data_IF_529628246280
#
_entry.id   IF_529628246280
#
_cell.length_a   1.000
_cell.length_b   1.000
_cell.length_c   1.000
_cell.angle_alpha   90.00
_cell.angle_beta   90.00
_cell.angle_gamma   90.00
#
_symmetry.space_group_name_H-M   'P 1'
#
loop_
_entity.id
_entity.type
_entity.pdbx_description
1 polymer ?
#
# COMPACT_ATOMS: atom_id res chain seq x y z
N UNK A 1 6.27 -0.72 -27.25
CA UNK A 1 5.70 0.74 -27.46
C UNK A 1 4.06 0.90 -26.63
N UNK A 2 4.37 1.76 -26.23
CA UNK A 2 3.32 2.07 -25.14
C UNK A 2 2.57 3.72 -25.45
N UNK A 3 1.86 4.37 -26.00
CA UNK A 3 1.52 5.32 -25.67
C UNK A 3 -0.09 5.67 -24.58
N UNK A 4 0.69 6.53 -24.00
CA UNK A 4 -0.60 7.49 -23.24
C UNK A 4 -0.96 8.35 -23.41
N UNK A 5 -2.61 9.10 -23.63
CA UNK A 5 -3.30 9.97 -23.88
C UNK A 5 -3.67 10.77 -22.32
N UNK A 6 -3.19 11.53 -21.74
CA UNK A 6 -3.05 12.03 -20.64
C UNK A 6 -4.31 12.95 -20.30
N UNK A 7 -5.59 12.43 -19.33
CA UNK A 7 -6.36 13.24 -18.99
C UNK A 7 -7.22 13.05 -17.81
N UNK A 8 -8.18 13.93 -17.15
CA UNK A 8 -8.52 14.70 -16.00
C UNK A 8 -8.21 13.70 -14.71
N UNK A 9 -7.61 14.06 -13.69
CA UNK A 9 -8.02 13.32 -12.29
C UNK A 9 -8.89 13.26 -11.63
N UNK A 10 -10.06 13.13 -11.90
CA UNK A 10 -11.25 13.33 -11.46
C UNK A 10 -11.62 12.31 -10.57
N UNK A 11 -11.59 11.02 -10.72
CA UNK A 11 -12.20 9.87 -10.21
C UNK A 11 -11.38 10.02 -8.38
N UNK A 12 -12.03 9.96 -7.18
CA UNK A 12 -11.79 10.06 -5.75
C UNK A 12 -11.07 8.88 -5.35
N UNK A 13 -10.83 7.33 -6.43
CA UNK A 13 -10.55 6.75 -6.13
C UNK A 13 -8.60 6.89 -6.39
N UNK A 14 -8.51 7.76 -6.91
CA UNK A 14 -6.95 7.82 -7.55
C UNK A 14 -6.61 8.83 -6.67
N UNK A 15 -7.12 9.31 -5.59
CA UNK A 15 -6.50 10.03 -4.08
C UNK A 15 -5.86 9.01 -3.81
N UNK A 16 -6.60 7.95 -3.16
CA UNK A 16 -6.31 6.99 -2.34
C UNK A 16 -4.97 6.14 -3.00
N UNK A 17 -5.03 5.55 -4.38
CA UNK A 17 -4.59 4.95 -5.28
C UNK A 17 -3.12 5.61 -5.24
N UNK A 18 -2.89 7.03 -5.17
CA UNK A 18 -1.96 7.41 -5.31
C UNK A 18 -0.76 7.46 -3.96
N UNK A 19 -1.70 8.02 -2.82
CA UNK A 19 -1.23 7.82 -1.34
C UNK A 19 -0.83 6.51 -1.22
N UNK A 20 -1.41 5.34 -1.67
CA UNK A 20 -0.75 3.93 -1.65
C UNK A 20 0.71 3.97 -2.58
N UNK A 21 0.39 4.00 -3.79
CA UNK A 21 2.22 4.16 -4.58
C UNK A 21 2.92 5.14 -3.98
N UNK A 22 2.57 6.30 -3.21
CA UNK A 22 3.77 6.82 -2.59
C UNK A 22 4.14 6.06 -1.43
N UNK A 23 3.57 5.75 -0.53
CA UNK A 23 3.71 4.74 0.47
C UNK A 23 4.14 3.58 -0.13
N UNK A 24 3.86 3.02 -1.11
CA UNK A 24 5.19 1.89 -1.83
C UNK A 24 6.75 2.64 -2.20
N UNK A 25 6.39 3.61 -2.31
CA UNK A 25 7.74 4.42 -2.77
C UNK A 25 8.44 4.44 -1.83
N UNK A 26 8.09 5.17 -0.41
CA UNK A 26 9.13 5.34 0.72
C UNK A 26 9.15 4.00 1.18
N UNK A 27 8.76 2.73 1.14
CA UNK A 27 8.66 2.09 1.70
C UNK A 27 10.02 1.13 0.74
N UNK A 28 9.85 0.92 -0.42
CA UNK A 28 11.45 0.48 -0.94
C UNK A 28 12.23 1.57 -0.76
N UNK A 29 12.41 2.98 -0.75
CA UNK A 29 13.55 3.83 -0.29
C UNK A 29 13.79 3.38 1.09
N UNK A 30 13.06 3.43 1.90
CA UNK A 30 13.37 2.69 2.86
C UNK A 30 14.15 1.36 3.33
N UNK A 31 13.81 0.80 2.36
CA UNK A 31 14.41 -0.76 2.48
C UNK A 31 15.96 -0.41 1.77
N UNK A 32 16.02 0.43 0.56
CA UNK A 32 17.31 0.54 0.23
C UNK A 32 18.32 1.44 1.63
N UNK A 33 17.66 2.05 1.99
CA UNK A 33 18.74 3.15 3.20
C UNK A 33 18.64 2.02 4.29
N UNK A 34 17.89 1.51 4.45
CA UNK A 34 17.71 0.72 6.02
C UNK A 34 17.98 -1.23 5.63
N UNK A 35 18.28 -2.28 5.28
CA UNK A 35 18.36 -3.02 4.51
C UNK A 35 18.24 -4.31 5.56
N UNK A 36 18.79 -4.25 6.63
CA UNK A 36 19.43 -4.67 7.98
C UNK A 36 18.07 -4.84 8.66
N UNK A 37 17.60 -3.16 8.71
CA UNK A 37 16.26 -3.78 9.72
C UNK A 37 15.08 -4.20 8.74
N UNK A 38 14.92 -4.12 7.56
CA UNK A 38 13.89 -4.94 6.67
C UNK A 38 14.03 -6.02 6.56
N UNK A 39 15.60 -6.94 6.83
CA UNK A 39 15.42 -8.14 6.34
C UNK A 39 15.36 -8.77 8.35
N UNK A 40 15.41 -7.86 9.33
CA UNK A 40 14.70 -8.37 10.61
C UNK A 40 12.82 -8.26 10.33
N UNK A 41 12.53 -7.44 9.97
CA UNK A 41 11.00 -7.14 9.54
C UNK A 41 10.57 -8.44 8.75
N UNK A 42 11.28 -8.76 7.69
CA UNK A 42 10.22 -9.83 6.96
C UNK A 42 11.11 -11.00 7.48
N UNK A 43 12.33 -11.42 8.37
CA UNK A 43 11.79 -12.63 8.88
C UNK A 43 11.13 -12.68 10.18
N UNK A 44 10.41 -12.00 11.17
CA UNK A 44 9.42 -11.76 12.06
C UNK A 44 8.08 -11.93 10.97
N UNK A 45 8.00 -11.03 9.79
CA UNK A 45 6.82 -11.51 9.02
C UNK A 45 6.60 -12.81 8.20
N UNK A 46 7.61 -13.29 7.96
CA UNK A 46 7.51 -15.09 7.59
C UNK A 46 7.45 -16.07 8.39
N UNK A 47 7.55 -15.96 10.09
CA UNK A 47 7.76 -16.28 11.03
C UNK A 47 5.95 -16.25 11.24
N UNK A 48 5.59 -15.18 11.45
CA UNK A 48 4.41 -14.70 11.65
C UNK A 48 3.01 -15.53 10.59
N UNK A 49 3.89 -15.81 9.62
CA UNK A 49 2.98 -15.78 8.04
C UNK A 49 2.72 -17.92 8.38
N UNK A 50 3.80 -18.38 8.95
CA UNK A 50 4.39 -19.89 9.20
C UNK A 50 3.11 -20.42 10.11
N UNK A 51 2.24 -19.71 10.76
CA UNK A 51 1.66 -20.05 11.96
C UNK A 51 0.25 -20.63 11.04
N UNK A 52 -0.77 -21.00 11.70
CA UNK A 52 -1.98 -22.01 11.17
C UNK A 52 -2.69 -20.19 10.33
N UNK A 53 -3.22 -20.67 9.51
CA UNK A 53 -3.93 -19.55 8.44
C UNK A 53 -4.42 -18.82 9.43
N UNK A 54 -4.59 -17.18 8.49
CA UNK A 54 -4.64 -15.98 8.84
C UNK A 54 -6.67 -16.31 9.14
N UNK A 55 -7.15 -16.92 8.69
CA UNK A 55 -8.74 -16.86 8.87
C UNK A 55 -8.86 -17.88 10.34
N UNK A 56 -8.18 -19.65 9.98
CA UNK A 56 -8.12 -19.86 11.39
C UNK A 56 -8.10 -19.56 12.45
N UNK A 57 -6.69 -18.85 12.65
CA UNK A 57 -6.62 -17.98 13.96
C UNK A 57 -7.72 -17.03 13.97
N UNK A 58 -8.20 -16.19 13.41
CA UNK A 58 -9.21 -15.18 13.57
C UNK A 58 -10.03 -15.97 14.13
N UNK A 59 -10.82 -17.23 13.74
CA UNK A 59 -11.87 -17.84 13.89
C UNK A 59 -11.74 -18.76 15.44
N UNK A 60 -10.51 -18.96 15.72
CA UNK A 60 -10.35 -19.58 16.95
C UNK A 60 -10.20 -18.37 18.12
N UNK A 61 -9.47 -17.23 17.83
CA UNK A 61 -9.71 -16.59 18.65
C UNK A 61 -10.90 -15.58 19.19
N UNK A 62 -11.78 -15.67 18.13
CA UNK A 62 -12.98 -15.45 18.60
C UNK A 62 -13.70 -16.54 18.79
N UNK A 63 -14.02 -17.31 18.61
CA UNK A 63 -14.46 -18.68 19.52
C UNK A 63 -13.99 -18.97 20.98
N UNK A 64 -12.16 -18.62 21.29
CA UNK A 64 -11.90 -18.46 22.57
C UNK A 64 -12.34 -17.34 23.41
N UNK A 65 -11.79 -16.12 22.71
CA UNK A 65 -12.39 -14.86 23.52
C UNK A 65 -14.08 -14.88 23.77
N UNK A 66 -14.96 -15.56 23.28
CA UNK A 66 -16.69 -15.65 23.21
C UNK A 66 -16.26 -16.66 24.85
N UNK A 67 -16.14 -17.80 24.44
CA UNK A 67 -15.85 -18.59 26.07
C UNK A 67 -15.44 -18.08 26.88
N UNK A 68 -13.84 -17.64 27.08
CA UNK A 68 -14.06 -16.93 28.43
C UNK A 68 -14.54 -15.93 28.61
N UNK A 69 -15.59 -15.22 27.90
CA UNK A 69 -16.07 -13.94 28.35
C UNK A 69 -17.60 -14.43 29.08
N UNK A 70 -18.05 -15.76 28.52
CA UNK A 70 -18.92 -16.74 29.25
C UNK A 70 -18.46 -17.07 30.53
N UNK A 71 -17.47 -17.71 30.57
CA UNK A 71 -16.69 -18.24 32.04
C UNK A 71 -16.47 -17.45 32.87
N UNK A 72 -16.07 -16.19 32.49
CA UNK A 72 -15.61 -15.16 33.42
C UNK A 72 -17.46 -14.15 34.03
N UNK A 73 -18.17 -14.37 32.79
CA UNK A 73 -19.74 -13.80 33.30
C UNK A 73 -19.78 -14.94 34.59
N UNK A 74 -20.03 -16.14 34.38
CA UNK A 74 -20.57 -16.89 35.24
C UNK A 74 -19.61 -17.00 36.57
N UNK A 75 -18.30 -17.16 36.36
CA UNK A 75 -17.48 -17.22 37.62
C UNK A 75 -17.73 -15.40 38.52
N UNK A 76 -17.98 -14.55 38.04
CA UNK A 76 -18.34 -13.39 38.40
C UNK A 76 -19.80 -13.28 39.03
N UNK A 77 -20.79 -14.17 38.65
CA UNK A 77 -22.47 -14.58 39.00
C UNK A 77 -22.15 -14.95 40.03
N UNK A 78 -21.42 -16.72 40.35
CA UNK A 78 -20.83 -17.38 40.77
C UNK A 78 -20.65 -16.73 42.03
N UNK A 79 -19.59 -15.90 42.44
CA UNK A 79 -18.77 -15.06 43.04
C UNK A 79 -19.22 -14.18 44.04
N UNK A 80 -20.77 -13.42 43.45
CA UNK A 80 -22.02 -12.78 43.39
C UNK A 80 -22.84 -13.31 44.65
N UNK A 81 -22.82 -14.38 44.87
CA UNK A 81 -24.08 -15.48 45.60
C UNK A 81 -23.38 -15.46 46.36
N UNK A 82 -23.89 -15.05 47.78
CA UNK A 82 -23.51 -15.36 49.34
C UNK A 82 -23.80 -17.33 49.46
N UNK A 83 -22.33 -17.52 50.57
CA UNK A 83 -21.48 -16.83 50.94
C UNK A 83 -20.41 -15.61 50.00
N UNK A 84 -20.31 -14.54 49.63
CA UNK A 84 -19.49 -13.65 49.00
C UNK A 84 -17.68 -13.81 48.92
N UNK A 85 -17.08 -14.66 47.73
CA UNK A 85 -15.76 -14.95 47.84
C UNK A 85 -15.36 -13.87 46.75
N UNK A 86 -14.47 -12.64 47.81
CA UNK A 86 -13.89 -11.70 46.84
C UNK A 86 -12.93 -12.36 45.84
N UNK A 87 -12.03 -13.74 46.13
CA UNK A 87 -11.20 -14.13 45.33
C UNK A 87 -12.03 -14.55 43.97
N UNK A 88 -13.44 -15.11 44.00
CA UNK A 88 -13.94 -15.73 42.71
C UNK A 88 -14.13 -14.45 41.94
N UNK A 89 -14.39 -13.59 42.62
CA UNK A 89 -14.86 -12.04 41.88
C UNK A 89 -13.60 -11.61 41.29
N UNK A 90 -12.63 -11.60 41.44
CA UNK A 90 -11.32 -10.80 40.74
C UNK A 90 -10.56 -11.99 40.30
N UNK A 91 -10.67 -13.41 39.99
CA UNK A 91 -10.88 -14.22 39.18
C UNK A 91 -11.73 -13.79 38.16
N UNK A 92 -12.76 -13.69 38.10
CA UNK A 92 -14.17 -13.85 37.30
C UNK A 92 -13.91 -12.67 36.61
N UNK A 93 -13.10 -11.34 37.01
CA UNK A 93 -12.91 -10.33 36.46
C UNK A 93 -11.67 -10.69 35.44
N UNK A 94 -10.23 -11.09 36.09
CA UNK A 94 -9.19 -11.23 35.33
C UNK A 94 -9.68 -12.27 34.17
N UNK A 95 -10.68 -13.00 33.87
CA UNK A 95 -11.11 -13.76 32.73
C UNK A 95 -11.50 -13.41 31.49
N UNK A 96 -12.91 -12.12 32.41
CA UNK A 96 -13.34 -11.22 31.43
C UNK A 96 -12.75 -10.36 30.61
N UNK A 97 -11.19 -9.44 31.40
CA UNK A 97 -10.43 -9.01 30.69
C UNK A 97 -9.79 -9.46 29.56
N UNK A 98 -9.41 -11.04 29.89
CA UNK A 98 -8.91 -11.91 29.15
C UNK A 98 -9.11 -12.19 28.02
N UNK A 99 -10.82 -12.52 27.76
CA UNK A 99 -11.46 -12.35 26.75
C UNK A 99 -11.60 -11.82 25.99
N UNK A 100 -11.58 -10.61 26.70
CA UNK A 100 -11.87 -8.92 25.65
C UNK A 100 -10.45 -8.74 25.12
N UNK A 101 -9.25 -8.95 25.22
CA UNK A 101 -7.84 -8.94 25.25
C UNK A 101 -8.16 -10.22 24.09
N UNK A 102 -8.57 -11.33 23.88
CA UNK A 102 -8.17 -12.05 22.76
C UNK A 102 -9.13 -11.80 21.81
N UNK A 103 -10.83 -11.06 21.97
CA UNK A 103 -11.94 -10.57 20.85
C UNK A 103 -10.97 -9.49 20.16
N UNK A 104 -10.59 -8.49 21.31
CA UNK A 104 -9.81 -7.27 20.34
C UNK A 104 -8.29 -7.95 19.54
N UNK A 105 -7.69 -8.67 20.16
CA UNK A 105 -6.57 -9.16 18.90
C UNK A 105 -7.43 -10.03 18.11
N UNK A 106 -8.33 -10.90 17.82
CA UNK A 106 -8.72 -11.29 17.22
C UNK A 106 -9.58 -10.46 15.80
N UNK A 107 -9.70 -9.30 16.13
CA UNK A 107 -10.49 -8.09 15.64
C UNK A 107 -9.77 -7.84 14.00
N UNK A 108 -8.45 -8.08 13.45
CA UNK A 108 -7.53 -8.29 12.76
C UNK A 108 -6.96 -7.11 12.58
N UNK A 109 -5.55 -6.84 12.03
CA UNK A 109 -5.06 -5.67 12.23
C UNK A 109 -5.34 -5.15 11.02
N UNK A 110 -6.23 -4.09 11.30
CA UNK A 110 -6.49 -3.29 10.23
C UNK A 110 -5.10 -3.23 9.22
N UNK A 111 -5.71 -3.33 7.49
CA UNK A 111 -4.99 -3.12 6.27
C UNK A 111 -3.88 -2.27 6.93
N UNK A 112 -2.05 -2.10 6.37
CA UNK A 112 -1.72 -1.08 6.79
C UNK A 112 -2.27 0.13 6.51
N UNK A 113 -2.10 0.95 7.71
CA UNK A 113 -2.73 2.76 7.03
C UNK A 113 -1.93 3.11 6.70
N UNK A 114 -2.40 3.83 5.05
CA UNK A 114 -1.47 4.61 4.88
C UNK A 114 -1.01 6.00 5.51
N UNK A 115 0.23 6.33 5.95
CA UNK A 115 0.76 7.43 6.40
C UNK A 115 -0.21 8.23 6.66
N UNK A 116 -0.56 9.42 7.20
CA UNK A 116 -1.15 10.62 6.85
C UNK A 116 -0.24 11.58 5.85
N UNK A 117 1.16 11.89 6.08
CA UNK A 117 2.07 11.79 5.35
C UNK A 117 1.76 12.08 3.68
N UNK A 118 1.48 10.77 3.25
CA UNK A 118 1.47 10.08 2.30
C UNK A 118 -0.03 10.91 1.43
N UNK A 119 -0.92 10.62 2.54
CA UNK A 119 -2.25 11.08 2.00
C UNK A 119 -2.12 12.83 1.69
N UNK A 120 -1.68 13.64 2.40
CA UNK A 120 -1.04 14.81 2.33
C UNK A 120 -0.74 15.38 1.09
N UNK A 121 0.30 14.19 0.82
CA UNK A 121 1.35 14.58 -0.20
C UNK A 121 0.60 14.39 -1.50
N UNK A 122 -0.06 13.12 -1.66
CA UNK A 122 -0.94 12.62 -2.76
C UNK A 122 -2.03 13.53 -3.15
N UNK A 123 -2.82 14.43 -1.93
CA UNK A 123 -4.03 15.21 -2.38
C UNK A 123 -3.11 16.47 -2.63
N UNK A 124 -1.61 17.11 -2.49
CA UNK A 124 -1.27 18.07 -3.05
C UNK A 124 -0.22 17.91 -4.23
N UNK A 125 -0.35 16.83 -4.62
CA UNK A 125 0.39 16.17 -5.88
C UNK A 125 -1.36 16.37 -7.17
N UNK A 126 -2.43 15.78 -6.55
CA UNK A 126 -3.26 15.93 -7.59
C UNK A 126 -3.93 17.50 -7.45
N UNK A 127 -3.89 18.04 -6.38
CA UNK A 127 -4.30 18.92 -6.34
C UNK A 127 -3.95 20.57 -7.64
N UNK A 128 -2.30 20.46 -7.65
CA UNK A 128 -1.58 20.82 -9.19
C UNK A 128 -2.09 19.98 -10.18
N UNK A 129 -2.44 18.83 -10.53
CA UNK A 129 -2.73 18.06 -11.69
C UNK A 129 -4.21 18.97 -11.97
N UNK A 130 -5.01 18.46 -11.15
CA UNK A 130 -6.33 19.00 -11.70
C UNK A 130 -6.81 20.61 -12.02
N UNK A 131 -5.88 21.90 -11.55
CA UNK A 131 -5.33 22.77 -11.72
C UNK A 131 -5.75 23.26 -13.54
N UNK A 132 -4.81 21.74 -14.34
CA UNK A 132 -4.21 21.56 -15.62
C UNK A 132 -5.18 20.73 -16.28
N UNK A 133 -5.63 21.64 -17.43
CA UNK A 133 -6.59 20.94 -18.22
C UNK A 133 -6.49 20.10 -19.60
N UNK A 134 -5.89 18.90 -19.07
CA UNK A 134 -5.09 18.29 -20.05
C UNK A 134 -5.69 17.92 -21.56
N UNK A 135 -6.92 17.94 -21.15
CA UNK A 135 -7.65 18.10 -22.54
C UNK A 135 -7.41 19.11 -23.78
N UNK A 136 -7.19 20.40 -23.27
CA UNK A 136 -6.65 21.35 -23.93
C UNK A 136 -4.80 21.36 -24.48
N UNK A 137 -4.25 20.35 -23.45
CA UNK A 137 -2.82 20.99 -23.50
C UNK A 137 -2.77 19.24 -24.17
N UNK A 138 -3.43 18.41 -24.50
CA UNK A 138 -3.37 16.95 -25.87
C UNK A 138 -2.20 16.71 -24.80
N UNK A 139 -1.82 16.64 -24.11
CA UNK A 139 -0.35 16.21 -23.18
C UNK A 139 -0.37 14.50 -23.90
N UNK A 140 0.64 13.95 -24.17
CA UNK A 140 1.18 12.93 -24.49
C UNK A 140 2.00 12.11 -24.10
N UNK A 141 2.15 10.98 -23.79
CA UNK A 141 3.33 9.95 -23.10
C UNK A 141 3.66 8.62 -23.94
N UNK A 142 4.62 8.55 -24.71
CA UNK A 142 5.22 7.83 -25.40
C UNK A 142 6.50 7.03 -24.61
N UNK A 143 6.03 5.71 -24.34
CA UNK A 143 7.39 4.35 -24.25
C UNK A 143 8.16 4.06 -25.46
N UNK A 144 9.33 4.17 -25.25
CA UNK A 144 9.79 3.69 -27.11
C UNK A 144 10.68 3.01 -26.59
N UNK A 145 11.66 2.49 -27.45
CA UNK A 145 12.83 1.67 -27.31
C UNK A 145 14.15 2.46 -26.42
N UNK A 146 14.19 3.77 -27.20
CA UNK A 146 15.10 4.50 -26.77
C UNK A 146 15.20 4.85 -25.43
N UNK A 147 13.65 5.72 -25.07
CA UNK A 147 13.51 6.51 -23.48
C UNK A 147 11.93 6.82 -23.69
N UNK A 148 11.25 7.78 -22.83
CA UNK A 148 10.26 8.62 -22.65
C UNK A 148 10.13 9.42 -23.11
N UNK A 149 8.88 9.76 -24.37
CA UNK A 149 9.16 10.81 -24.85
C UNK A 149 7.65 11.86 -24.42
N UNK A 150 7.59 13.01 -23.86
CA UNK A 150 6.80 13.31 -23.63
C UNK A 150 6.18 14.58 -24.16
N UNK A 151 5.26 14.79 -24.98
CA UNK A 151 4.57 15.88 -25.63
C UNK A 151 3.92 16.65 -25.47
N UNK A 152 4.19 17.85 -25.15
CA UNK A 152 2.85 18.80 -25.05
C UNK A 152 2.72 20.17 -25.45
N UNK A 153 2.13 20.61 -26.07
CA UNK A 153 1.68 21.59 -27.22
C UNK A 153 2.94 21.19 -28.50
N UNK A 154 3.80 22.16 -28.33
CA UNK A 154 5.31 21.99 -29.00
C UNK A 154 6.12 22.18 -28.35
N UNK A 155 6.42 21.52 -27.35
CA UNK A 155 7.45 20.90 -26.53
C UNK A 155 7.24 19.29 -26.06
N UNK A 156 8.40 19.02 -26.70
CA UNK A 156 8.60 17.52 -26.06
C UNK A 156 10.18 17.04 -25.53
N UNK A 157 9.84 16.88 -24.47
CA UNK A 157 11.31 16.59 -23.66
C UNK A 157 11.06 14.64 -23.45
N UNK A 158 12.73 14.59 -24.02
CA UNK A 158 13.26 12.83 -24.12
C UNK A 158 13.58 12.76 -22.91
N UNK A 159 13.49 11.64 -22.01
CA UNK A 159 13.76 10.82 -20.62
C UNK A 159 14.19 9.16 -21.01
N UNK A 160 15.55 9.22 -20.84
CA UNK A 160 16.02 8.19 -21.10
C UNK A 160 15.88 6.95 -20.23
N UNK A 161 15.99 5.72 -20.06
CA UNK A 161 15.50 4.76 -19.31
C UNK A 161 16.09 4.84 -18.26
N UNK A 162 17.31 4.97 -18.33
CA UNK A 162 18.56 5.04 -17.06
C UNK A 162 18.12 6.25 -15.70
N UNK A 163 17.40 6.79 -15.98
CA UNK A 163 16.78 7.92 -15.50
C UNK A 163 15.90 7.55 -14.46
N UNK A 164 15.10 6.64 -14.84
CA UNK A 164 14.25 6.02 -13.69
C UNK A 164 14.82 5.24 -12.99
N UNK A 165 13.81 5.20 -11.85
CA UNK A 165 14.43 4.47 -10.18
C UNK A 165 13.54 3.23 -9.80
N UNK A 166 12.54 4.11 -10.48
CA UNK A 166 11.45 2.83 -9.92
C UNK A 166 10.25 3.07 -10.63
N UNK A 167 9.52 1.94 -10.60
CA UNK A 167 8.05 2.07 -11.23
C UNK A 167 6.72 0.90 -10.44
N UNK A 168 5.88 1.50 -9.72
CA UNK A 168 4.85 1.27 -8.75
C UNK A 168 3.67 0.56 -9.57
N UNK A 169 2.85 -0.09 -9.22
CA UNK A 169 1.67 -0.25 -9.78
C UNK A 169 0.12 -0.83 -8.92
N UNK A 170 -1.11 0.41 -9.05
CA UNK A 170 -2.14 -0.14 -8.72
C UNK A 170 -3.14 -0.28 -9.11
N UNK A 171 -4.48 -0.40 -8.85
CA UNK A 171 -5.39 -1.32 -9.60
C UNK A 171 -5.80 -0.03 -10.64
N UNK A 172 -5.80 1.05 -11.03
CA UNK A 172 -5.72 1.83 -11.95
C UNK A 172 -4.77 2.93 -12.22
N UNK A 173 -3.99 2.42 -11.82
CA UNK A 173 -2.46 3.91 -11.79
C UNK A 173 -1.21 2.83 -11.82
N UNK A 174 -0.02 3.60 -12.38
CA UNK A 174 0.97 3.40 -12.62
C UNK A 174 1.59 4.59 -11.93
N UNK A 175 2.95 4.43 -11.27
CA UNK A 175 3.83 5.53 -10.79
C UNK A 175 4.93 5.40 -11.24
N UNK A 176 5.80 5.81 -12.23
CA UNK A 176 7.17 5.88 -12.80
C UNK A 176 7.75 7.18 -12.06
N UNK A 177 9.02 6.76 -11.32
CA UNK A 177 10.04 7.52 -10.78
C UNK A 177 11.20 7.68 -11.29
N UNK A 178 11.26 8.93 -11.74
CA UNK A 178 12.85 9.22 -12.46
C UNK A 178 13.38 9.85 -10.86
N UNK A 179 14.29 10.92 -11.63
CA UNK A 179 15.59 11.39 -10.95
C UNK A 179 14.60 12.39 -9.80
N UNK A 180 15.27 12.85 -8.85
CA UNK A 180 14.82 13.51 -7.63
C UNK A 180 13.48 14.21 -7.60
N UNK A 181 13.35 15.12 -8.79
CA UNK A 181 12.32 15.75 -9.02
C UNK A 181 11.66 15.62 -9.92
N UNK A 182 11.38 14.40 -10.48
CA UNK A 182 10.03 13.69 -12.02
C UNK A 182 9.45 12.69 -11.14
N UNK A 183 8.73 12.46 -11.10
CA UNK A 183 7.42 11.18 -10.85
C UNK A 183 6.28 11.43 -12.03
N UNK A 184 6.18 10.44 -12.82
CA UNK A 184 5.02 10.34 -13.53
C UNK A 184 4.03 9.55 -13.10
N UNK A 185 2.61 10.15 -12.80
CA UNK A 185 1.63 9.34 -12.53
C UNK A 185 0.95 9.28 -13.54
N UNK A 186 0.45 7.67 -13.98
CA UNK A 186 -0.59 7.42 -15.37
C UNK A 186 -1.52 6.55 -15.25
N UNK A 187 -2.46 7.01 -15.16
CA UNK A 187 -3.96 6.64 -15.57
C UNK A 187 -4.10 5.12 -16.50
N UNK A 188 -4.00 4.15 -15.84
CA UNK A 188 -4.30 3.04 -17.18
C UNK A 188 -5.54 3.07 -18.06
N UNK A 189 -6.65 3.89 -17.60
CA UNK A 189 -7.52 3.93 -18.91
C UNK A 189 -6.79 5.30 -19.94
N UNK A 190 -5.80 6.17 -19.80
CA UNK A 190 -4.89 6.73 -20.72
C UNK A 190 -4.16 6.22 -21.53
N UNK A 191 -4.26 4.80 -21.67
CA UNK A 191 -3.27 4.10 -22.57
C UNK A 191 -4.32 3.54 -24.00
N UNK A 192 -2.98 4.27 -24.54
CA UNK A 192 -4.33 4.21 -26.30
C UNK A 192 -3.71 2.77 -26.87
N UNK A 193 -2.17 2.79 -26.04
CA UNK A 193 -1.72 1.87 -27.33
C UNK A 193 -0.66 1.09 -26.25
N UNK A 194 -0.30 -0.62 -26.19
CA UNK A 194 -0.12 -1.18 -25.95
C UNK A 194 -0.83 -2.40 -24.75
N UNK A 195 -0.35 -3.18 -24.09
CA UNK A 195 -0.44 -4.00 -23.28
C UNK A 195 -0.52 -3.52 -21.77
N UNK A 196 -1.56 -3.22 -20.96
CA UNK A 196 -1.12 -2.61 -19.58
C UNK A 196 -0.61 -3.99 -18.98
N UNK A 197 -1.36 -5.05 -19.23
CA UNK A 197 -0.65 -6.33 -18.38
C UNK A 197 1.23 -6.57 -18.10
N UNK A 198 1.50 -6.33 -19.22
CA UNK A 198 2.80 -6.43 -19.86
C UNK A 198 3.72 -4.96 -19.41
N UNK A 199 3.14 -3.69 -19.38
CA UNK A 199 3.77 -2.57 -19.03
C UNK A 199 4.68 -2.41 -18.12
N UNK A 200 4.48 -2.60 -16.73
CA UNK A 200 5.33 -2.47 -15.60
C UNK A 200 6.59 -3.54 -15.74
N UNK A 201 6.20 -4.47 -16.35
CA UNK A 201 7.41 -5.74 -16.62
C UNK A 201 8.63 -5.49 -17.70
N UNK A 202 7.71 -4.77 -18.92
CA UNK A 202 8.82 -3.57 -20.11
C UNK A 202 9.42 -3.05 -19.56
N UNK A 203 8.42 -1.99 -18.88
CA UNK A 203 9.85 -0.70 -18.28
C UNK A 203 10.43 -1.22 -16.99
N UNK A 204 10.08 -2.02 -16.59
CA UNK A 204 10.96 -2.52 -15.36
C UNK A 204 12.51 -3.37 -16.40
N UNK A 205 12.35 -4.17 -17.60
CA UNK A 205 13.11 -4.41 -18.11
C UNK A 205 14.35 -4.22 -18.83
N UNK A 206 13.41 -2.68 -19.15
CA UNK A 206 14.75 -1.72 -20.00
C UNK A 206 15.13 -0.81 -18.95
N UNK A 207 14.72 -0.72 -17.62
CA UNK A 207 15.51 0.06 -16.56
C UNK A 207 16.82 -0.80 -16.16
N UNK A 208 16.68 -2.69 -16.33
CA UNK A 208 18.09 -3.35 -16.07
C UNK A 208 18.83 -2.69 -16.85
N UNK A 209 18.23 -3.24 -18.31
CA UNK A 209 19.49 -2.98 -19.45
C UNK A 209 19.76 -1.78 -19.56
N UNK A 210 19.50 -0.93 -19.30
CA UNK A 210 20.20 0.82 -19.27
C UNK A 210 21.40 0.82 -18.75
N UNK A 211 21.17 0.34 -17.02
CA UNK A 211 22.85 0.11 -16.42
C UNK A 211 23.30 -0.68 -17.09
N UNK A 212 23.46 -1.47 -17.70
CA UNK A 212 24.65 -2.56 -17.96
C UNK A 212 25.78 -1.98 -19.07
N UNK A 213 24.57 -0.87 -19.89
CA UNK A 213 25.60 -0.34 -20.73
C UNK A 213 26.90 1.07 -20.50
N UNK A 214 26.51 1.39 -19.35
CA UNK A 214 27.55 2.59 -18.54
C UNK A 214 28.31 2.14 -17.37
N UNK A 215 28.98 0.48 -17.51
CA UNK A 215 29.90 0.00 -16.86
C UNK A 215 30.99 -0.24 -17.53
#
# INVERSE_FOLDING_TARGET
MYLFQISNYDDPAVDRETAELLHQRLEAESRRRCPAMWNAIDRIRTHAAKGPGREKRTVRCRIYGVFLLALGLLTLILGLMPPKTTAVIIVGGAVIIAGLLEFALARGRTPPRIPASCKKEARKALELRRTVDWEKLKTTIRFEDAGITICAEENEEHLPYTRIKSAFESLHLWLVVCDDECALLLQKKDLRAGNANSFLSDIMSKMNTGTDASG
#
